data_IF_358938706242
#
_entry.id   IF_358938706242
#
_cell.length_a   1.000
_cell.length_b   1.000
_cell.length_c   1.000
_cell.angle_alpha   90.00
_cell.angle_beta   90.00
_cell.angle_gamma   90.00
#
_symmetry.space_group_name_H-M   'P 1'
#
loop_
_entity.id
_entity.type
_entity.pdbx_description
1 polymer ?
#
# COMPACT_ATOMS: atom_id res chain seq x y z
N UNK A 1 90.46 13.60 -36.21
CA UNK A 1 90.67 12.31 -36.76
C UNK A 1 89.86 11.32 -35.88
N UNK A 2 88.70 11.00 -37.03
CA UNK A 2 89.11 9.42 -37.79
C UNK A 2 89.16 8.42 -37.30
N UNK A 3 88.43 7.37 -36.93
CA UNK A 3 87.37 6.74 -38.11
C UNK A 3 86.60 5.33 -37.72
N UNK A 4 85.33 5.20 -37.69
CA UNK A 4 84.76 4.48 -39.14
C UNK A 4 84.78 3.09 -38.13
N UNK A 5 83.77 2.78 -38.51
CA UNK A 5 83.28 0.99 -38.31
C UNK A 5 83.38 -0.31 -37.02
N UNK A 6 82.68 -0.95 -37.03
CA UNK A 6 81.81 -1.90 -37.63
C UNK A 6 80.30 -2.24 -37.47
N UNK A 7 79.11 -2.69 -38.04
CA UNK A 7 78.02 -3.07 -37.42
C UNK A 7 77.94 -4.31 -36.94
N UNK A 8 76.78 -4.76 -35.82
CA UNK A 8 75.68 -6.12 -36.64
C UNK A 8 75.04 -6.04 -35.05
N UNK A 9 73.48 -5.85 -35.76
CA UNK A 9 72.67 -5.97 -34.37
C UNK A 9 72.00 -7.37 -33.94
N UNK A 10 71.30 -7.48 -32.81
CA UNK A 10 70.02 -8.17 -33.09
C UNK A 10 69.17 -7.94 -31.75
N UNK A 11 67.77 -8.14 -31.99
CA UNK A 11 67.18 -8.71 -30.78
C UNK A 11 66.19 -7.17 -29.83
N UNK A 12 65.16 -7.23 -30.38
CA UNK A 12 63.78 -6.10 -30.15
C UNK A 12 63.32 -7.45 -29.19
N UNK A 13 63.28 -6.79 -28.23
CA UNK A 13 62.16 -7.53 -26.87
C UNK A 13 61.71 -6.60 -26.47
N UNK A 14 60.02 -6.67 -27.59
CA UNK A 14 58.97 -5.72 -27.50
C UNK A 14 58.31 -5.71 -26.45
N UNK A 15 58.14 -5.37 -24.79
CA UNK A 15 57.61 -5.71 -23.98
C UNK A 15 56.40 -5.16 -24.23
N UNK A 16 55.59 -6.56 -24.53
CA UNK A 16 54.00 -5.94 -25.02
C UNK A 16 53.80 -5.75 -23.17
N UNK A 17 52.97 -4.77 -22.91
CA UNK A 17 52.28 -4.15 -21.99
C UNK A 17 51.06 -4.71 -22.46
N UNK A 18 50.23 -5.76 -21.88
CA UNK A 18 49.33 -6.22 -21.78
C UNK A 18 48.42 -4.98 -20.52
N UNK A 19 47.71 -3.94 -20.97
CA UNK A 19 47.13 -3.28 -20.24
C UNK A 19 45.49 -4.28 -20.70
N UNK A 20 45.36 -5.18 -19.45
CA UNK A 20 44.51 -5.46 -18.62
C UNK A 20 43.06 -4.34 -18.50
N UNK A 21 42.63 -3.69 -19.77
CA UNK A 21 41.66 -3.01 -19.60
C UNK A 21 40.53 -3.89 -18.67
N UNK A 22 41.22 -3.93 -17.65
CA UNK A 22 39.63 -4.54 -16.92
C UNK A 22 38.35 -3.54 -17.37
N UNK A 23 37.53 -4.11 -18.16
CA UNK A 23 36.44 -3.60 -18.93
C UNK A 23 35.09 -3.18 -17.78
N UNK A 24 35.38 -2.23 -16.71
CA UNK A 24 34.75 -2.25 -16.00
C UNK A 24 32.88 -1.89 -16.59
N UNK A 25 32.23 -3.44 -16.20
CA UNK A 25 30.95 -3.26 -16.79
C UNK A 25 30.40 -1.87 -16.73
N UNK A 26 29.97 -1.38 -17.92
CA UNK A 26 29.63 -0.21 -18.55
C UNK A 26 27.90 -0.45 -17.13
N UNK A 27 28.25 0.90 -16.26
CA UNK A 27 26.36 0.35 -15.80
C UNK A 27 25.48 0.58 -16.14
N UNK A 28 24.65 -0.54 -16.79
CA UNK A 28 23.81 -0.75 -17.19
C UNK A 28 22.73 0.75 -16.54
N UNK A 29 21.96 1.19 -17.41
CA UNK A 29 21.30 2.52 -16.83
C UNK A 29 20.08 1.74 -15.55
N UNK A 30 20.34 2.42 -14.60
CA UNK A 30 20.02 1.89 -13.41
C UNK A 30 18.15 1.53 -13.45
N UNK A 31 17.61 0.02 -13.27
CA UNK A 31 16.52 0.17 -13.34
C UNK A 31 16.07 1.02 -12.27
N UNK A 32 15.09 1.94 -12.76
CA UNK A 32 14.28 3.11 -12.01
C UNK A 32 14.06 2.30 -10.55
N UNK A 33 14.49 3.00 -9.60
CA UNK A 33 14.20 2.75 -8.38
C UNK A 33 12.76 1.99 -8.08
N UNK A 34 11.82 1.27 -7.44
CA UNK A 34 10.33 1.16 -7.21
C UNK A 34 9.44 2.74 -6.38
N UNK A 35 11.21 3.82 -6.30
CA UNK A 35 10.53 5.10 -6.41
C UNK A 35 10.22 5.78 -7.39
N UNK A 36 11.35 5.97 -8.02
CA UNK A 36 11.01 6.27 -9.34
C UNK A 36 10.37 6.18 -10.21
N UNK A 37 10.22 4.71 -10.31
CA UNK A 37 8.64 4.15 -11.09
C UNK A 37 7.32 4.85 -10.73
N UNK A 38 7.50 5.27 -9.20
CA UNK A 38 6.34 5.63 -8.53
C UNK A 38 5.81 7.16 -9.08
N UNK A 39 7.19 7.86 -8.78
CA UNK A 39 7.36 9.30 -9.37
C UNK A 39 6.97 9.63 -11.06
N UNK A 40 6.93 8.74 -11.80
CA UNK A 40 6.56 8.82 -13.16
C UNK A 40 5.30 9.11 -13.46
N UNK A 41 4.47 9.60 -12.38
CA UNK A 41 2.64 9.82 -12.71
C UNK A 41 2.59 10.82 -11.47
N UNK A 42 3.37 11.03 -10.35
CA UNK A 42 3.17 12.15 -9.31
C UNK A 42 2.44 13.97 -9.82
N UNK A 43 1.43 13.89 -9.38
CA UNK A 43 0.72 15.15 -8.98
C UNK A 43 1.18 16.10 -8.44
N UNK A 44 2.10 17.09 -8.87
CA UNK A 44 3.04 17.77 -7.93
C UNK A 44 2.32 18.95 -7.19
N UNK A 45 1.47 19.82 -7.95
CA UNK A 45 0.29 21.12 -7.63
C UNK A 45 -0.95 20.36 -6.98
N UNK A 46 -1.90 19.48 -7.91
CA UNK A 46 -2.98 19.34 -7.43
C UNK A 46 -3.28 18.24 -7.64
N UNK A 47 -4.18 17.34 -7.06
CA UNK A 47 -5.13 15.85 -7.27
C UNK A 47 -5.84 16.38 -8.17
N UNK A 48 -6.22 15.57 -9.33
CA UNK A 48 -7.12 15.74 -9.95
C UNK A 48 -8.49 14.49 -9.25
N UNK A 49 -8.78 15.44 -8.05
CA UNK A 49 -10.05 15.38 -7.54
C UNK A 49 -10.54 16.58 -7.01
N UNK A 50 -11.57 16.69 -6.51
CA UNK A 50 -12.37 17.92 -5.80
C UNK A 50 -12.73 17.09 -4.17
N UNK A 51 -13.09 18.47 -3.53
CA UNK A 51 -13.37 18.27 -2.34
C UNK A 51 -14.22 19.19 -1.57
N UNK A 52 -15.17 18.98 -1.72
CA UNK A 52 -16.33 19.26 -1.10
C UNK A 52 -16.52 19.49 0.60
N UNK A 53 -17.65 20.20 0.87
CA UNK A 53 -18.04 19.99 2.22
C UNK A 53 -19.93 19.71 2.36
N UNK A 54 -20.23 19.11 3.08
CA UNK A 54 -21.75 19.33 3.00
C UNK A 54 -22.21 18.79 4.65
N UNK A 55 -23.84 19.16 4.77
CA UNK A 55 -24.10 18.95 6.58
C UNK A 55 -24.89 17.78 6.10
N UNK A 56 -25.15 16.64 7.22
CA UNK A 56 -25.57 15.59 7.35
C UNK A 56 -27.28 15.75 7.56
N UNK A 57 -27.94 15.34 7.66
CA UNK A 57 -29.35 15.65 8.29
C UNK A 57 -29.15 15.38 9.65
N UNK A 58 -28.46 15.18 10.24
CA UNK A 58 -28.57 15.61 11.96
C UNK A 58 -27.78 16.48 12.36
N UNK A 59 -27.11 17.77 11.02
CA UNK A 59 -26.32 18.72 11.31
C UNK A 59 -24.64 18.54 11.41
N UNK A 60 -24.28 17.07 10.98
CA UNK A 60 -22.91 16.90 11.05
C UNK A 60 -22.48 17.09 9.95
N UNK A 61 -21.27 17.83 9.69
CA UNK A 61 -20.48 17.63 8.94
C UNK A 61 -19.69 16.97 7.93
N UNK A 62 -19.97 16.53 6.71
CA UNK A 62 -19.17 15.53 5.82
C UNK A 62 -18.49 16.80 4.81
N UNK A 63 -17.12 15.60 4.81
CA UNK A 63 -15.93 15.99 3.46
C UNK A 63 -16.89 15.13 2.14
N UNK A 64 -16.61 15.80 1.03
CA UNK A 64 -17.51 14.86 0.15
C UNK A 64 -15.93 14.45 -0.94
N UNK A 65 -15.08 13.83 -0.89
CA UNK A 65 -14.43 13.59 -2.03
C UNK A 65 -14.82 13.05 -3.47
N UNK A 66 -14.59 13.68 -4.45
CA UNK A 66 -15.02 13.18 -5.79
C UNK A 66 -13.67 12.91 -6.54
N UNK A 67 -13.49 11.91 -7.47
CA UNK A 67 -12.69 11.74 -7.82
C UNK A 67 -12.78 12.04 -9.70
N UNK A 68 -11.75 12.76 -10.54
CA UNK A 68 -11.96 13.27 -11.73
C UNK A 68 -10.76 12.65 -12.56
N UNK A 69 -10.07 11.97 -12.07
CA UNK A 69 -9.33 11.37 -12.48
C UNK A 69 -9.65 9.43 -13.37
N UNK A 70 -9.19 9.39 -14.23
CA UNK A 70 -9.89 8.36 -15.35
C UNK A 70 -9.96 7.28 -14.50
N UNK A 71 -8.23 6.70 -13.78
CA UNK A 71 -8.46 5.98 -12.77
C UNK A 71 -9.13 5.78 -11.52
N UNK A 72 -9.62 4.37 -10.84
CA UNK A 72 -10.25 4.70 -9.62
C UNK A 72 -9.09 5.17 -8.70
N UNK A 73 -9.74 6.06 -7.68
CA UNK A 73 -9.03 6.37 -6.47
C UNK A 73 -8.95 5.35 -5.62
N UNK A 74 -8.03 4.95 -4.85
CA UNK A 74 -7.72 3.71 -3.84
C UNK A 74 -7.37 4.12 -2.67
N UNK A 75 -6.85 5.36 -2.46
CA UNK A 75 -6.38 5.66 -1.06
C UNK A 75 -5.95 6.88 -0.93
N UNK A 76 -6.61 8.23 0.09
CA UNK A 76 -6.45 9.43 0.42
C UNK A 76 -6.04 9.75 1.80
N UNK A 77 -5.97 10.70 2.25
CA UNK A 77 -5.45 11.57 3.09
C UNK A 77 -6.31 12.77 3.24
N UNK A 78 -7.08 12.73 3.99
CA UNK A 78 -7.88 14.13 4.54
C UNK A 78 -7.04 14.67 5.89
N UNK A 79 -6.63 15.89 5.87
CA UNK A 79 -6.30 16.69 6.87
C UNK A 79 -7.05 17.67 7.52
N UNK A 80 -7.82 17.88 8.66
CA UNK A 80 -8.59 19.11 8.95
C UNK A 80 -7.31 19.90 10.37
N UNK A 81 -7.26 21.00 9.51
CA UNK A 81 -6.90 22.18 10.52
C UNK A 81 -7.28 22.42 11.83
N UNK A 82 -6.44 22.17 13.05
CA UNK A 82 -6.85 22.60 14.54
C UNK A 82 -7.51 24.20 14.26
N UNK A 83 -8.57 24.28 15.14
CA UNK A 83 -9.08 25.07 15.30
C UNK A 83 -8.58 26.37 16.61
N UNK A 84 -7.80 25.41 17.07
CA UNK A 84 -6.90 26.35 18.13
C UNK A 84 -5.38 25.89 18.79
N UNK A 85 -4.53 26.93 18.66
CA UNK A 85 -3.43 26.46 19.29
C UNK A 85 -3.22 24.86 20.41
N UNK A 86 -4.17 24.53 20.90
CA UNK A 86 -4.25 23.37 21.81
C UNK A 86 -5.16 22.24 21.47
N UNK A 87 -5.79 22.50 20.19
CA UNK A 87 -6.32 21.41 19.22
C UNK A 87 -5.07 20.51 17.67
N UNK A 88 -5.36 19.46 17.88
CA UNK A 88 -4.60 18.94 16.75
C UNK A 88 -4.96 18.81 15.85
N UNK A 89 -4.17 18.98 14.54
CA UNK A 89 -5.07 18.36 13.36
C UNK A 89 -5.21 17.25 13.35
N UNK A 90 -6.56 16.64 12.61
CA UNK A 90 -7.02 15.33 12.90
C UNK A 90 -6.30 14.87 11.37
N UNK A 91 -5.76 13.46 11.00
CA UNK A 91 -5.32 12.73 9.90
C UNK A 91 -6.29 12.09 9.90
N UNK A 92 -7.31 11.84 8.83
CA UNK A 92 -8.37 11.01 8.51
C UNK A 92 -7.22 10.19 7.11
N UNK A 93 -6.94 8.53 7.34
CA UNK A 93 -6.30 8.06 6.48
C UNK A 93 -7.71 6.58 5.94
N UNK A 94 -7.68 7.02 4.40
CA UNK A 94 -9.18 5.91 4.04
C UNK A 94 -8.10 5.26 2.83
N UNK A 95 -8.23 3.91 2.82
CA UNK A 95 -7.63 3.31 1.64
C UNK A 95 -8.73 2.04 1.66
N UNK A 96 -8.98 1.75 0.39
CA UNK A 96 -10.69 0.86 0.01
C UNK A 96 -9.68 -0.46 0.03
N UNK A 97 -8.22 -0.83 0.02
CA UNK A 97 -7.65 -2.19 -0.16
C UNK A 97 -7.21 -2.86 1.25
N UNK A 98 -7.57 -1.81 2.21
CA UNK A 98 -7.59 -2.30 3.78
C UNK A 98 -8.45 -2.62 4.28
N UNK A 99 -9.12 -3.06 3.82
CA UNK A 99 -10.83 -3.11 4.57
C UNK A 99 -11.36 -4.94 4.30
N UNK A 100 -11.67 -5.76 5.07
CA UNK A 100 -11.78 -6.97 4.33
C UNK A 100 -13.78 -6.61 4.23
N UNK A 101 -14.24 -7.50 3.50
CA UNK A 101 -15.60 -7.10 2.64
C UNK A 101 -16.54 -6.12 1.71
N UNK A 102 -14.75 -5.51 0.89
CA UNK A 102 -15.51 -4.17 0.30
C UNK A 102 -16.55 -3.10 0.50
N UNK A 103 -16.68 -2.51 1.83
CA UNK A 103 -17.59 -2.08 2.67
C UNK A 103 -16.94 -0.79 2.04
N UNK A 104 -15.95 -0.17 1.56
CA UNK A 104 -15.13 0.90 1.05
C UNK A 104 -14.63 0.50 -0.34
N UNK A 105 -15.33 0.65 -1.56
CA UNK A 105 -14.82 0.19 -2.82
C UNK A 105 -14.02 1.67 -3.43
N UNK A 106 -12.98 1.51 -4.30
CA UNK A 106 -12.26 2.42 -4.74
C UNK A 106 -13.16 3.43 -5.35
N UNK A 107 -13.13 4.76 -5.52
CA UNK A 107 -13.87 5.39 -5.94
C UNK A 107 -13.34 5.97 -7.54
N UNK A 108 -14.64 5.35 -8.16
CA UNK A 108 -14.57 5.42 -9.68
C UNK A 108 -14.64 6.76 -10.17
N UNK A 109 -14.37 7.29 -11.77
CA UNK A 109 -14.14 8.31 -12.02
C UNK A 109 -15.68 9.22 -12.07
N UNK A 110 -15.74 10.02 -11.49
CA UNK A 110 -17.02 11.41 -11.13
C UNK A 110 -17.91 10.42 -10.08
N UNK A 111 -17.55 9.46 -9.48
CA UNK A 111 -18.40 9.13 -8.11
C UNK A 111 -17.85 9.83 -7.09
N UNK A 112 -18.03 9.81 -6.14
CA UNK A 112 -17.93 10.66 -4.63
C UNK A 112 -17.91 9.51 -3.86
N UNK A 113 -17.02 9.85 -2.37
CA UNK A 113 -16.88 9.20 -1.29
C UNK A 113 -17.14 10.31 -0.17
N UNK A 114 -18.22 9.81 0.70
CA UNK A 114 -18.90 10.90 1.91
C UNK A 114 -18.28 10.09 3.00
N UNK A 115 -17.78 11.11 4.22
CA UNK A 115 -16.63 11.14 5.11
C UNK A 115 -17.22 11.88 6.22
N UNK A 116 -17.77 11.46 7.25
CA UNK A 116 -18.35 12.61 8.54
C UNK A 116 -16.74 12.70 8.75
N UNK A 117 -16.85 13.85 9.46
CA UNK A 117 -15.56 14.46 10.08
C UNK A 117 -16.03 14.81 11.63
N UNK A 118 -15.33 14.54 12.40
CA UNK A 118 -15.39 14.71 13.54
C UNK A 118 -15.46 16.40 13.78
N UNK A 119 -16.87 16.74 14.81
CA UNK A 119 -16.38 17.85 15.14
C UNK A 119 -17.35 18.51 16.71
N UNK A 120 -16.64 19.94 17.27
CA UNK A 120 -17.48 19.63 18.18
C UNK A 120 -19.26 20.61 17.79
N UNK A 121 -20.44 20.23 18.24
CA UNK A 121 -21.32 20.90 17.79
C UNK A 121 -21.00 22.48 18.41
N UNK A 122 -21.76 23.92 17.64
CA UNK A 122 -21.52 25.00 18.04
C UNK A 122 -20.72 25.91 17.47
N UNK A 123 -19.39 24.72 16.75
CA UNK A 123 -17.93 25.36 16.49
C UNK A 123 -18.43 25.19 15.22
N UNK A 124 -17.20 26.25 14.50
CA UNK A 124 -17.11 26.88 13.03
C UNK A 124 -16.79 25.63 12.42
N UNK A 125 -17.08 25.49 10.85
CA UNK A 125 -16.98 24.38 10.46
C UNK A 125 -15.58 23.52 9.74
N UNK A 126 -14.96 23.02 10.48
CA UNK A 126 -13.45 22.73 10.06
C UNK A 126 -12.98 22.98 8.72
N UNK A 127 -12.12 22.88 8.60
CA UNK A 127 -11.24 23.50 6.97
C UNK A 127 -10.88 22.12 7.17
N UNK A 128 -10.58 21.37 5.69
CA UNK A 128 -10.06 20.27 5.47
C UNK A 128 -9.81 19.95 4.22
N UNK A 129 -8.16 19.31 4.08
CA UNK A 129 -7.62 19.16 2.80
C UNK A 129 -7.04 17.81 2.47
N UNK A 130 -7.26 18.16 1.13
CA UNK A 130 -6.64 16.50 0.20
C UNK A 130 -5.37 16.46 0.55
N UNK A 131 -4.43 16.08 1.56
CA UNK A 131 -3.10 16.22 1.41
C UNK A 131 -1.97 14.90 0.66
N UNK A 132 -2.79 13.23 1.07
CA UNK A 132 -2.63 12.39 -0.09
C UNK A 132 -3.65 11.74 -1.18
N UNK A 133 -2.81 11.20 -2.09
CA UNK A 133 -3.83 10.05 -2.89
C UNK A 133 -3.33 9.16 -3.63
N UNK A 134 -4.03 8.22 -3.92
CA UNK A 134 -3.29 7.20 -4.73
C UNK A 134 -4.25 6.58 -5.43
N UNK A 135 -4.13 6.37 -6.78
CA UNK A 135 -5.15 6.18 -7.90
C UNK A 135 -4.33 4.20 -8.26
N UNK A 136 -5.26 3.67 -8.68
CA UNK A 136 -5.27 2.38 -9.55
C UNK A 136 -4.07 2.36 -10.39
N UNK A 137 -4.27 3.10 -11.19
CA UNK A 137 -2.70 2.93 -11.65
C UNK A 137 -1.10 3.50 -11.60
N UNK A 138 -1.12 3.58 -9.76
CA UNK A 138 0.09 3.61 -9.49
C UNK A 138 0.28 5.89 -9.70
N UNK A 139 -0.53 6.07 -10.31
CA UNK A 139 -0.24 7.97 -10.29
C UNK A 139 -0.54 8.10 -8.25
N UNK A 140 0.18 9.12 -8.26
CA UNK A 140 0.09 9.61 -6.73
C UNK A 140 -0.34 11.38 -6.70
N UNK A 141 -0.58 11.62 -5.45
CA UNK A 141 -0.31 13.45 -4.98
C UNK A 141 -0.06 13.15 -3.40
N UNK A 142 0.63 14.20 -3.24
CA UNK A 142 0.77 14.46 -1.69
C UNK A 142 2.12 14.16 -1.16
N UNK A 143 2.17 13.92 0.02
CA UNK A 143 3.63 14.33 0.35
C UNK A 143 4.41 12.23 0.86
N UNK A 144 5.78 12.47 0.20
CA UNK A 144 6.48 11.22 0.01
C UNK A 144 5.84 10.06 1.45
N UNK A 145 5.51 11.13 2.74
CA UNK A 145 5.91 10.45 4.39
C UNK A 145 4.24 9.71 4.14
N UNK A 146 3.22 10.31 3.54
CA UNK A 146 1.77 9.88 3.69
C UNK A 146 1.57 8.87 2.48
N UNK A 147 2.30 8.47 1.94
CA UNK A 147 2.39 7.72 0.40
C UNK A 147 2.91 6.48 1.10
N UNK A 148 4.08 6.76 1.66
CA UNK A 148 5.58 5.80 1.99
C UNK A 148 4.36 5.23 3.21
N UNK A 149 3.38 5.68 4.12
CA UNK A 149 2.69 5.37 5.29
C UNK A 149 1.71 4.35 4.38
N UNK A 150 0.68 4.90 3.60
CA UNK A 150 -0.34 3.98 2.66
C UNK A 150 0.51 3.07 2.54
N UNK A 151 1.72 3.18 1.25
CA UNK A 151 2.38 1.61 0.97
C UNK A 151 2.94 0.65 2.58
N UNK A 152 3.43 1.37 3.07
CA UNK A 152 4.08 0.17 4.17
C UNK A 152 2.91 -0.32 4.99
N UNK A 153 1.66 0.41 5.24
CA UNK A 153 -0.01 -0.69 5.72
C UNK A 153 -0.34 -1.39 4.63
N UNK A 154 -0.34 -1.26 3.11
CA UNK A 154 -0.48 -2.40 2.43
C UNK A 154 0.11 -2.69 2.63
N UNK A 155 1.65 -3.17 2.44
CA UNK A 155 2.65 -3.99 2.47
C UNK A 155 2.43 -4.89 3.95
N UNK A 156 2.32 -4.64 4.97
CA UNK A 156 1.97 -5.34 6.56
C UNK A 156 0.63 -6.10 6.33
N UNK A 157 -0.09 -5.32 6.07
CA UNK A 157 -1.46 -6.42 5.61
C UNK A 157 -1.31 -7.08 4.34
N UNK A 158 -1.15 -7.42 3.23
CA UNK A 158 -0.43 -8.03 2.26
C UNK A 158 0.29 -9.60 3.21
N UNK A 159 1.17 -9.15 3.95
CA UNK A 159 2.19 -10.14 5.02
C UNK A 159 1.42 -10.86 6.10
N UNK A 160 0.32 -10.36 6.32
CA UNK A 160 -0.79 -10.57 7.49
C UNK A 160 -1.66 -11.64 6.90
N UNK A 161 -2.13 -11.50 5.15
CA UNK A 161 -2.90 -12.13 4.62
C UNK A 161 -2.09 -13.47 4.73
N UNK A 162 -0.53 -13.41 3.90
CA UNK A 162 0.37 -14.87 3.82
C UNK A 162 0.58 -15.66 4.91
N UNK A 163 0.31 -15.07 6.12
CA UNK A 163 0.25 -15.70 7.37
C UNK A 163 -0.71 -16.62 7.81
N UNK A 164 -2.43 -15.71 7.98
CA UNK A 164 -3.32 -16.15 7.46
C UNK A 164 -4.25 -17.20 6.48
N UNK A 165 -3.58 -17.00 5.18
CA UNK A 165 -3.36 -17.86 4.15
C UNK A 165 -3.08 -19.47 4.64
N UNK A 166 -2.17 -19.49 5.09
CA UNK A 166 -0.88 -20.39 5.22
C UNK A 166 -1.83 -21.18 6.77
N UNK A 167 -2.41 -20.82 7.32
CA UNK A 167 -3.12 -20.81 8.57
C UNK A 167 -4.47 -21.72 8.56
N UNK A 168 -5.25 -21.13 7.38
CA UNK A 168 -6.18 -21.65 6.66
C UNK A 168 -5.90 -22.65 6.12
N UNK A 169 -5.04 -22.48 4.79
CA UNK A 169 -4.28 -23.89 3.85
C UNK A 169 -3.97 -25.19 5.21
N UNK A 170 -3.52 -25.17 6.27
CA UNK A 170 -2.51 -26.27 7.07
C UNK A 170 -4.31 -26.77 8.05
N UNK A 171 -4.85 -25.58 8.59
CA UNK A 171 -6.49 -25.87 8.88
C UNK A 171 -7.10 -27.36 7.98
N UNK A 172 -7.31 -26.45 6.85
CA UNK A 172 -8.27 -27.61 5.68
C UNK A 172 -7.31 -28.76 5.89
N UNK A 173 -6.24 -28.71 5.35
CA UNK A 173 -5.13 -30.01 5.08
C UNK A 173 -5.27 -30.82 6.15
N UNK A 174 -5.66 -30.40 7.66
CA UNK A 174 -5.19 -31.62 8.46
C UNK A 174 -6.62 -31.31 9.42
N UNK A 175 -7.99 -31.18 8.27
CA UNK A 175 -9.09 -31.42 9.21
C UNK A 175 -9.31 -30.42 10.31
N UNK A 176 -8.98 -29.54 10.61
CA UNK A 176 -9.29 -28.85 11.93
C UNK A 176 -10.42 -28.62 12.76
N UNK A 177 -10.40 -28.78 13.66
CA UNK A 177 -11.72 -28.68 14.64
C UNK A 177 -11.68 -26.77 14.40
N UNK A 178 -13.07 -26.57 15.16
CA UNK A 178 -12.96 -25.11 15.21
C UNK A 178 -12.43 -24.23 16.14
N UNK A 179 -11.98 -25.08 17.53
CA UNK A 179 -10.81 -24.86 18.28
C UNK A 179 -9.47 -24.61 17.96
N UNK A 180 -9.06 -25.23 17.33
CA UNK A 180 -7.78 -25.38 16.56
C UNK A 180 -7.78 -24.31 15.77
N UNK A 181 -8.83 -24.00 14.77
CA UNK A 181 -8.71 -22.72 13.99
C UNK A 181 -8.32 -21.47 14.73
N UNK A 182 -9.50 -21.27 16.04
CA UNK A 182 -9.48 -20.22 17.04
C UNK A 182 -8.05 -20.10 17.76
N UNK A 183 -7.23 -21.26 17.86
CA UNK A 183 -6.29 -21.00 18.70
C UNK A 183 -4.89 -20.70 18.02
N UNK A 184 -5.46 -21.33 16.46
CA UNK A 184 -4.15 -20.76 15.81
C UNK A 184 -4.58 -19.34 15.03
N UNK A 185 -4.99 -18.76 15.49
CA UNK A 185 -6.11 -16.94 14.61
C UNK A 185 -5.76 -16.45 15.99
N UNK A 186 -5.64 -16.37 17.24
CA UNK A 186 -4.86 -16.14 17.84
C UNK A 186 -3.38 -15.62 18.38
N UNK A 187 -2.42 -16.75 18.00
CA UNK A 187 -1.30 -16.39 17.48
C UNK A 187 -0.66 -15.75 16.32
N UNK A 188 -2.00 -15.19 15.81
CA UNK A 188 -1.60 -14.42 14.18
C UNK A 188 -1.55 -12.32 14.55
N UNK A 189 -0.13 -12.41 14.60
CA UNK A 189 -0.14 -11.07 15.57
C UNK A 189 -0.64 -9.48 14.48
N UNK A 190 -1.11 -8.88 14.46
CA UNK A 190 -1.35 -7.53 13.81
C UNK A 190 -0.49 -7.33 13.27
N UNK A 191 -0.80 -6.52 12.13
CA UNK A 191 0.36 -6.17 10.84
C UNK A 191 0.78 -4.98 11.94
N UNK A 192 2.04 -5.36 11.99
CA UNK A 192 2.64 -4.00 12.92
C UNK A 192 3.14 -2.57 11.78
N UNK A 193 2.12 -1.85 12.02
CA UNK A 193 2.47 -0.35 11.71
C UNK A 193 3.60 0.00 11.47
N UNK A 194 4.93 0.35 11.03
CA UNK A 194 5.86 1.52 11.16
C UNK A 194 5.67 2.39 11.69
N UNK A 195 5.80 2.57 12.92
CA UNK A 195 6.20 4.14 14.13
C UNK A 195 6.92 4.72 13.71
N UNK A 196 6.82 5.65 12.67
CA UNK A 196 7.63 6.75 12.37
C UNK A 196 7.67 7.97 13.18
N UNK A 197 8.30 8.51 14.28
CA UNK A 197 8.49 9.42 15.26
C UNK A 197 8.13 10.92 14.93
N UNK A 198 6.67 10.80 14.68
CA UNK A 198 5.89 11.93 15.62
C UNK A 198 4.42 11.57 15.83
N UNK A 199 3.84 12.09 16.57
CA UNK A 199 2.12 12.32 16.80
C UNK A 199 1.75 11.21 17.20
N UNK A 200 1.84 11.02 18.37
CA UNK A 200 1.27 9.84 19.63
C UNK A 200 -0.32 9.84 19.81
N UNK A 201 -0.80 11.26 19.18
CA UNK A 201 -2.19 10.76 19.22
C UNK A 201 -3.02 10.80 18.07
N UNK A 202 -2.32 10.75 16.66
CA UNK A 202 -3.27 10.38 15.48
C UNK A 202 -3.28 8.98 15.73
N UNK A 203 -2.79 8.07 16.98
CA UNK A 203 -3.15 6.57 17.00
C UNK A 203 -4.56 5.80 17.58
N UNK A 204 -5.31 7.19 17.78
CA UNK A 204 -6.71 6.69 18.63
C UNK A 204 -7.71 6.27 17.50
N UNK A 205 -7.46 7.43 16.44
CA UNK A 205 -8.50 6.91 15.73
C UNK A 205 -7.82 6.51 14.19
N UNK A 206 -6.85 6.32 14.22
CA UNK A 206 -5.86 5.21 13.13
C UNK A 206 -5.87 3.88 13.45
N UNK A 207 -6.16 3.78 14.67
CA UNK A 207 -6.13 2.55 15.34
C UNK A 207 -7.55 1.55 15.11
N UNK A 208 -8.87 2.64 15.31
CA UNK A 208 -10.02 1.89 15.43
C UNK A 208 -10.42 1.36 13.49
N UNK A 209 -9.29 2.41 12.44
CA UNK A 209 -9.63 1.41 10.95
C UNK A 209 -8.87 0.79 10.49
N UNK A 210 -7.77 -0.17 11.41
CA UNK A 210 -6.75 -1.17 11.04
C UNK A 210 -7.76 -2.33 11.50
N UNK A 211 -8.64 -2.00 12.60
CA UNK A 211 -9.29 -2.93 14.05
C UNK A 211 -10.06 -3.85 13.01
N UNK A 212 -10.42 -3.65 11.95
CA UNK A 212 -11.81 -4.30 11.36
C UNK A 212 -11.07 -5.59 9.88
N UNK A 213 -10.16 -5.01 9.70
CA UNK A 213 -8.81 -5.19 8.27
C UNK A 213 -8.47 -6.18 8.90
N UNK A 214 -8.33 -6.73 9.92
CA UNK A 214 -7.00 -8.01 10.44
C UNK A 214 -7.64 -9.16 10.49
N UNK A 215 -6.74 -9.82 9.42
CA UNK A 215 -7.45 -11.50 9.27
C UNK A 215 -7.65 -12.11 10.33
N UNK A 216 -6.69 -12.45 11.37
CA UNK A 216 -6.94 -13.06 13.01
C UNK A 216 -8.04 -12.48 13.67
N UNK A 217 -9.05 -11.58 13.70
CA UNK A 217 -10.16 -11.27 13.53
C UNK A 217 -11.29 -11.60 12.88
N UNK A 218 -11.05 -11.47 11.41
CA UNK A 218 -12.08 -12.06 10.46
C UNK A 218 -12.18 -13.64 10.65
N UNK A 219 -10.95 -14.14 11.38
CA UNK A 219 -11.12 -16.08 11.10
C UNK A 219 -11.76 -16.16 12.53
N UNK A 220 -11.32 -15.14 13.48
CA UNK A 220 -12.13 -15.80 14.73
C UNK A 220 -13.19 -15.47 15.14
N UNK A 221 -13.92 -14.63 14.83
CA UNK A 221 -15.26 -13.74 14.37
C UNK A 221 -16.07 -14.82 13.47
N UNK A 222 -15.51 -15.13 12.60
CA UNK A 222 -16.48 -15.90 11.60
C UNK A 222 -16.57 -17.25 11.88
N UNK A 223 -15.84 -17.78 12.90
CA UNK A 223 -15.53 -19.68 13.17
C UNK A 223 -16.26 -19.37 14.39
N UNK A 224 -15.82 -18.56 15.65
CA UNK A 224 -17.29 -18.46 16.41
C UNK A 224 -18.50 -18.20 15.93
N UNK A 225 -18.99 -17.73 15.33
CA UNK A 225 -20.14 -17.63 14.82
C UNK A 225 -20.63 -18.64 13.72
N UNK A 226 -19.92 -19.59 13.55
CA UNK A 226 -20.13 -20.71 12.88
C UNK A 226 -20.53 -21.74 14.13
N UNK A 227 -19.18 -21.98 14.53
CA UNK A 227 -19.22 -22.87 16.09
C UNK A 227 -21.34 -22.45 16.82
N UNK A 228 -21.67 -21.04 17.41
CA UNK A 228 -22.47 -20.85 17.79
C UNK A 228 -23.96 -21.39 16.75
N UNK A 229 -23.51 -20.94 15.74
CA UNK A 229 -24.99 -21.61 14.84
C UNK A 229 -24.90 -22.98 14.66
N UNK A 230 -24.25 -23.52 14.31
CA UNK A 230 -23.89 -24.97 14.23
C UNK A 230 -22.40 -25.73 14.45
N UNK A 231 -21.97 -26.64 15.42
CA UNK A 231 -20.95 -26.99 15.84
C UNK A 231 -20.54 -28.46 14.80
N UNK A 232 -21.24 -28.52 13.43
CA UNK A 232 -20.94 -29.25 12.06
C UNK A 232 -19.51 -29.19 11.78
N UNK A 233 -18.64 -29.47 11.88
CA UNK A 233 -16.96 -29.42 11.16
C UNK A 233 -17.21 -29.38 9.27
N UNK A 234 -17.72 -29.81 9.11
CA UNK A 234 -18.31 -29.38 7.28
C UNK A 234 -18.27 -28.25 7.19
N UNK A 235 -19.54 -27.62 8.25
CA UNK A 235 -19.43 -26.25 8.15
C UNK A 235 -18.28 -25.18 8.42
N UNK A 236 -17.55 -25.29 9.44
CA UNK A 236 -16.03 -24.85 9.87
C UNK A 236 -15.29 -24.87 8.68
N UNK A 237 -15.39 -26.62 7.80
CA UNK A 237 -13.98 -26.34 6.48
C UNK A 237 -14.77 -25.40 5.07
N UNK A 238 -16.07 -25.69 5.46
CA UNK A 238 -16.75 -24.86 4.88
C UNK A 238 -16.02 -23.22 4.45
N UNK A 239 -16.58 -22.72 5.45
CA UNK A 239 -16.18 -21.29 6.05
C UNK A 239 -14.70 -20.89 5.80
N UNK A 240 -13.87 -22.08 6.56
CA UNK A 240 -12.05 -22.06 6.14
C UNK A 240 -11.84 -21.70 4.65
N UNK A 241 -12.66 -22.26 3.73
CA UNK A 241 -12.27 -22.32 2.46
C UNK A 241 -12.72 -21.49 1.53
N UNK A 242 -13.93 -20.40 2.57
CA UNK A 242 -14.48 -19.40 2.06
C UNK A 242 -13.38 -18.01 2.05
N UNK A 243 -13.00 -18.15 3.38
CA UNK A 243 -12.29 -16.95 4.46
C UNK A 243 -10.79 -17.22 3.10
N UNK A 244 -10.36 -18.45 3.17
CA UNK A 244 -9.46 -18.19 2.33
C UNK A 244 -8.81 -17.87 1.01
N UNK A 245 -10.29 -18.09 0.19
CA UNK A 245 -10.67 -17.30 -1.50
C UNK A 245 -10.38 -16.15 -0.91
N UNK A 246 -11.23 -15.34 -0.21
CA UNK A 246 -10.99 -13.96 0.03
C UNK A 246 -10.25 -13.21 0.43
N UNK A 247 -9.07 -14.08 1.15
CA UNK A 247 -8.12 -13.39 1.71
C UNK A 247 -6.78 -13.87 0.84
N UNK A 248 -7.04 -14.49 -0.01
CA UNK A 248 -5.71 -14.53 -1.60
C UNK A 248 -6.57 -13.16 -2.71
N UNK A 249 -7.81 -13.07 -2.52
CA UNK A 249 -8.05 -12.08 -3.78
C UNK A 249 -7.67 -10.50 -3.27
N UNK A 250 -8.10 -11.10 -1.48
CA UNK A 250 -7.51 -9.29 -0.82
C UNK A 250 -5.88 -9.03 -1.29
N UNK A 251 -5.08 -10.04 -0.71
CA UNK A 251 -3.20 -10.27 -0.69
C UNK A 251 -3.14 -9.79 -1.68
N UNK A 252 -3.96 -10.46 -3.13
CA UNK A 252 -3.35 -10.56 -4.58
C UNK A 252 -3.85 -8.84 -5.15
N UNK A 253 -5.01 -8.37 -4.43
CA UNK A 253 -5.24 -7.29 -4.87
C UNK A 253 -4.13 -6.05 -3.81
N UNK A 254 -4.06 -5.95 -2.96
CA UNK A 254 -2.43 -5.52 -2.32
C UNK A 254 -1.21 -5.37 -2.97
N UNK A 255 -0.98 -6.66 -3.59
CA UNK A 255 0.54 -6.77 -3.94
C UNK A 255 0.17 -6.43 -5.05
N UNK A 256 -0.98 -6.16 -6.38
CA UNK A 256 -1.19 -5.43 -7.40
C UNK A 256 -0.70 -4.49 -7.47
N UNK A 257 -1.12 -3.77 -6.30
CA UNK A 257 -1.01 -2.09 -6.01
C UNK A 257 -0.04 -1.47 -5.63
N UNK A 258 1.04 -2.59 -5.03
CA UNK A 258 2.18 -2.63 -4.47
C UNK A 258 3.58 -2.24 -5.68
N UNK A 259 3.53 -3.03 -6.54
CA UNK A 259 4.05 -3.73 -7.62
C UNK A 259 3.93 -2.53 -8.71
N UNK A 260 3.43 -1.03 -8.80
CA UNK A 260 3.28 -0.62 -9.64
C UNK A 260 2.93 -0.95 -10.97
N UNK A 261 2.30 0.01 -12.27
CA UNK A 261 1.94 -0.59 -13.22
C UNK A 261 3.30 -1.49 -13.67
N UNK A 262 2.92 -2.33 -14.43
CA UNK A 262 3.51 -3.29 -15.71
C UNK A 262 3.44 -2.12 -16.79
N UNK A 263 4.71 -1.44 -17.73
CA UNK A 263 4.39 -0.90 -18.68
C UNK A 263 3.75 -1.61 -19.93
N UNK A 264 2.37 -1.23 -20.30
CA UNK A 264 2.03 -0.94 -20.94
C UNK A 264 2.77 -1.23 -22.64
N UNK A 265 2.29 -2.38 -23.38
CA UNK A 265 3.15 -3.17 -24.50
C UNK A 265 2.57 -2.46 -25.65
N UNK A 266 1.90 -0.94 -25.45
CA UNK A 266 1.14 -0.41 -26.79
C UNK A 266 2.57 0.89 -26.97
N UNK A 267 3.45 0.61 -27.26
CA UNK A 267 4.65 1.19 -28.23
C UNK A 267 4.12 1.08 -29.28
N UNK A 268 3.29 2.07 -30.21
CA UNK A 268 3.66 1.82 -31.97
C UNK A 268 4.82 1.25 -32.27
N UNK A 269 4.88 0.28 -33.05
CA UNK A 269 5.96 0.13 -33.86
C UNK A 269 5.87 1.30 -35.06
N UNK A 270 6.72 2.03 -34.82
CA UNK A 270 6.63 3.14 -36.52
C UNK A 270 7.73 2.20 -36.89
N UNK A 271 7.28 2.04 -38.45
CA UNK A 271 7.74 1.81 -39.61
C UNK A 271 8.11 3.17 -40.27
#
# INVERSE_FOLDING_TARGET
>A
MGTLRHSVPPAVAGTVLLFCLVQLPAQIPGEPTDLDRRFARHFPERAPAQLEFAEAAEHRPLVIITNSYQFSMTAYVVQTEPKSADDNSQTLIHDALTRIGGLFAPIPKGLSHKIGIPHVEGAPMPDAKLVAAVWEDGSTFGSDELLARISNSRKALAESYDRAIAILRNGLDKNWTAEEYLTAALQLKPPTLSRMATVEEAQAVSQKFIVQGIPSRTITDNIQHAVQQDRSPARVAKLAQILLRQFEESRDSLRKALSGPFPSTDQPMNK
#
